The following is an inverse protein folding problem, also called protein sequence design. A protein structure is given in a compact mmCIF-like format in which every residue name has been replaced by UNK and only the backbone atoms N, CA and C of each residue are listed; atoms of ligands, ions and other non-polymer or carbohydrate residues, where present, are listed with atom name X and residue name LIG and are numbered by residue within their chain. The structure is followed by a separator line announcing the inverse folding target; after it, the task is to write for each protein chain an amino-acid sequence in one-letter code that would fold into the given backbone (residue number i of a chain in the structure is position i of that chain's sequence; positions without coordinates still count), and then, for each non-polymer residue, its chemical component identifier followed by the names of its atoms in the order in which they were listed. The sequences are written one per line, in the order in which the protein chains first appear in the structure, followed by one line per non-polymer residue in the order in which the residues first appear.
data_IF_399485089888
#
_entry.id   IF_399485089888
#
_cell.length_a   1.000
_cell.length_b   1.000
_cell.length_c   1.000
_cell.angle_alpha   90.00
_cell.angle_beta   90.00
_cell.angle_gamma   90.00
#
_symmetry.space_group_name_H-M   'P 1'
#
loop_
_entity.id
_entity.type
_entity.pdbx_description
1 polymer ?
#
# COMPACT_ATOMS: atom_id res chain seq x y z
N UNK A 1 -47.39 -20.63 7.59
CA UNK A 1 -46.78 -19.64 7.62
C UNK A 1 -46.91 -18.98 9.24
N UNK A 2 -45.56 -19.20 9.67
CA UNK A 2 -45.30 -18.89 11.08
C UNK A 2 -45.24 -17.79 11.51
N UNK A 3 -46.12 -17.12 12.43
CA UNK A 3 -45.62 -15.41 12.24
C UNK A 3 -44.01 -15.02 12.80
N UNK A 4 -43.22 -15.52 13.23
CA UNK A 4 -41.44 -15.36 13.57
C UNK A 4 -40.76 -15.49 12.09
N UNK A 5 -40.97 -16.11 11.04
CA UNK A 5 -40.31 -16.16 9.91
C UNK A 5 -39.99 -14.40 9.74
N UNK A 6 -41.71 -13.70 9.83
CA UNK A 6 -41.83 -12.23 9.43
C UNK A 6 -41.12 -11.22 9.96
N UNK A 7 -40.71 -11.80 11.06
CA UNK A 7 -39.65 -10.61 11.73
C UNK A 7 -38.85 -11.05 12.14
N UNK A 8 -38.35 -12.47 12.14
CA UNK A 8 -36.92 -12.42 11.52
C UNK A 8 -36.14 -11.45 10.29
N UNK A 9 -36.84 -11.78 9.17
CA UNK A 9 -36.52 -11.41 7.72
C UNK A 9 -37.02 -9.58 8.23
N UNK A 10 -37.79 -8.89 8.75
CA UNK A 10 -37.99 -7.54 9.23
C UNK A 10 -36.95 -7.03 10.15
N UNK A 11 -36.15 -7.87 10.94
CA UNK A 11 -35.07 -7.44 11.81
C UNK A 11 -33.92 -7.98 10.82
N UNK A 12 -33.82 -8.97 9.95
CA UNK A 12 -32.54 -8.75 8.88
C UNK A 12 -32.26 -7.67 8.47
N UNK A 13 -33.65 -7.24 7.76
CA UNK A 13 -33.57 -6.03 6.74
C UNK A 13 -33.68 -4.29 7.32
N UNK A 14 -34.17 -4.56 8.57
CA UNK A 14 -33.67 -3.45 9.55
C UNK A 14 -32.11 -3.31 9.98
N UNK A 15 -31.47 -4.04 10.01
CA UNK A 15 -29.98 -4.38 10.42
C UNK A 15 -29.19 -4.00 9.17
N UNK A 16 -29.92 -4.39 8.19
CA UNK A 16 -28.94 -4.37 6.47
C UNK A 16 -28.85 -2.67 6.32
N UNK A 17 -30.02 -1.97 6.64
CA UNK A 17 -30.29 -0.60 6.54
C UNK A 17 -29.70 0.31 7.51
N UNK A 18 -29.45 -0.37 8.73
CA UNK A 18 -28.67 0.28 9.78
C UNK A 18 -27.22 0.46 9.60
N UNK A 19 -27.12 -0.51 8.98
CA UNK A 19 -25.51 -0.59 8.60
C UNK A 19 -24.72 0.11 7.55
N UNK A 20 -25.72 0.89 6.41
CA UNK A 20 -25.50 1.97 5.65
C UNK A 20 -24.89 2.98 6.28
N UNK A 21 -24.44 3.24 7.39
CA UNK A 21 -23.92 4.54 8.27
C UNK A 21 -22.47 3.52 8.96
N UNK A 22 -21.42 3.09 8.06
CA UNK A 22 -20.41 2.77 8.76
C UNK A 22 -19.63 3.59 7.93
N UNK A 23 -19.22 5.42 7.53
CA UNK A 23 -18.46 5.71 6.99
C UNK A 23 -16.92 5.00 7.56
N UNK A 24 -16.17 3.88 7.41
CA UNK A 24 -15.01 3.99 7.56
C UNK A 24 -13.98 5.17 7.35
N UNK A 25 -13.38 5.71 8.03
CA UNK A 25 -12.53 6.82 8.56
C UNK A 25 -11.30 6.42 7.51
N UNK A 26 -11.73 6.26 6.65
CA UNK A 26 -9.76 6.49 6.12
C UNK A 26 -9.82 7.48 6.35
N UNK A 27 -8.78 7.93 6.82
CA UNK A 27 -7.75 8.96 7.27
C UNK A 27 -7.42 9.75 6.06
N UNK A 28 -8.67 10.67 5.87
CA UNK A 28 -8.44 11.75 4.80
C UNK A 28 -7.52 12.71 5.03
N UNK A 29 -5.94 12.18 5.21
CA UNK A 29 -4.97 13.41 5.09
C UNK A 29 -5.51 14.25 4.06
N UNK A 30 -5.70 15.58 4.91
CA UNK A 30 -6.75 16.63 4.34
C UNK A 30 -5.79 17.28 3.43
N UNK A 31 -6.78 17.45 2.28
CA UNK A 31 -6.23 18.16 0.88
C UNK A 31 -5.54 19.41 1.58
N UNK A 32 -4.65 19.72 1.49
CA UNK A 32 -4.24 21.28 2.04
C UNK A 32 -4.90 22.17 0.71
N UNK A 33 -5.77 22.76 1.07
CA UNK A 33 -5.93 23.88 -0.22
C UNK A 33 -5.02 24.59 -0.50
N UNK A 34 -4.31 24.80 -1.46
CA UNK A 34 -3.66 26.12 -2.04
C UNK A 34 -2.59 25.52 -2.38
N UNK A 35 -1.88 23.85 -2.49
CA UNK A 35 -0.91 23.62 -3.38
C UNK A 35 -0.60 23.87 -4.51
N UNK A 36 0.61 23.98 -5.86
CA UNK A 36 0.34 24.25 -6.52
C UNK A 36 0.28 22.88 -7.20
N UNK A 37 -0.18 22.35 -8.65
CA UNK A 37 -0.71 21.50 -9.47
C UNK A 37 0.83 20.77 -9.62
N UNK A 38 1.53 20.56 -9.31
CA UNK A 38 3.19 20.08 -9.21
C UNK A 38 2.83 19.34 -7.48
N UNK A 39 2.38 19.48 -6.66
CA UNK A 39 2.28 18.94 -5.54
C UNK A 39 0.90 18.55 -5.26
N UNK A 40 0.42 18.28 -6.05
CA UNK A 40 -1.20 16.95 -6.04
C UNK A 40 -0.93 15.89 -6.33
N UNK A 41 0.06 15.17 -6.05
CA UNK A 41 0.20 13.64 -6.55
C UNK A 41 -0.25 13.03 -4.53
N UNK A 42 -0.90 11.94 -4.41
CA UNK A 42 -0.80 11.41 -3.48
C UNK A 42 0.43 10.65 -3.20
N UNK A 43 0.87 9.99 -2.42
CA UNK A 43 1.29 9.52 -1.41
C UNK A 43 1.05 7.72 -1.16
N UNK A 44 1.11 7.14 -2.51
CA UNK A 44 1.00 5.70 -2.71
C UNK A 44 2.27 5.04 -1.78
N UNK A 45 1.97 4.04 -1.09
CA UNK A 45 2.86 2.81 -1.12
C UNK A 45 3.62 2.56 -2.21
N UNK A 46 4.58 1.91 -2.39
CA UNK A 46 5.08 1.41 -3.34
C UNK A 46 6.57 0.58 -2.91
N UNK A 47 6.72 -0.51 -3.95
CA UNK A 47 7.37 -1.49 -3.76
C UNK A 47 8.93 -1.03 -4.60
N UNK A 48 10.37 -1.35 -4.03
CA UNK A 48 11.55 -1.25 -4.53
C UNK A 48 11.99 -2.35 -4.42
N UNK A 49 12.08 -3.20 -6.02
CA UNK A 49 12.63 -3.70 -5.77
C UNK A 49 14.28 -3.71 -6.33
N UNK A 50 14.89 -4.85 -6.02
CA UNK A 50 16.50 -4.70 -6.00
C UNK A 50 17.12 -5.91 -6.30
N UNK A 51 18.42 -5.49 -7.26
CA UNK A 51 19.14 -6.42 -7.71
C UNK A 51 20.22 -6.09 -7.24
N UNK A 52 21.51 -7.06 -6.77
CA UNK A 52 23.01 -6.64 -6.04
C UNK A 52 23.39 -7.56 -6.95
N UNK A 53 24.82 -7.22 -7.83
CA UNK A 53 25.42 -7.94 -8.66
C UNK A 53 24.27 -9.05 -9.53
N UNK A 54 23.00 -8.80 -9.96
CA UNK A 54 21.97 -9.52 -11.04
C UNK A 54 21.09 -10.36 -9.69
N UNK A 55 21.56 -10.41 -9.03
CA UNK A 55 20.72 -11.45 -8.11
C UNK A 55 19.91 -10.65 -7.16
N UNK A 56 18.23 -11.14 -7.56
CA UNK A 56 17.25 -10.21 -6.92
C UNK A 56 17.27 -10.34 -5.14
N UNK A 57 17.03 -9.24 -4.70
CA UNK A 57 16.78 -9.80 -3.17
C UNK A 57 15.38 -9.64 -2.52
N UNK A 58 15.15 -9.06 -1.45
CA UNK A 58 13.72 -8.95 -1.11
C UNK A 58 13.62 -7.42 -1.07
N UNK A 59 12.22 -7.33 -1.57
CA UNK A 59 11.98 -5.96 -2.00
C UNK A 59 11.58 -4.87 -0.54
N UNK A 60 12.24 -3.52 -1.47
CA UNK A 60 11.88 -2.23 -0.15
C UNK A 60 10.89 -1.86 0.16
N UNK A 61 10.14 -1.70 0.56
CA UNK A 61 9.02 -0.61 1.13
C UNK A 61 9.96 0.95 0.89
N UNK A 62 8.52 1.56 0.00
CA UNK A 62 8.71 2.71 -0.22
C UNK A 62 7.61 3.72 -0.31
N UNK A 63 7.30 4.92 0.15
CA UNK A 63 6.66 5.86 -0.26
C UNK A 63 6.89 7.19 -1.00
N UNK A 64 5.51 7.31 -2.14
CA UNK A 64 6.18 8.49 -3.24
C UNK A 64 6.18 9.93 -2.64
N UNK A 65 6.56 10.67 -3.48
CA UNK A 65 6.32 12.27 -3.06
C UNK A 65 5.09 12.40 -2.81
N UNK A 66 4.82 13.80 -2.73
CA UNK A 66 3.55 14.44 -3.54
C UNK A 66 3.62 15.51 -4.55
N UNK A 67 5.14 15.33 -5.13
CA UNK A 67 5.69 16.32 -5.93
C UNK A 67 6.35 15.30 -7.31
N UNK A 68 6.71 15.63 -8.15
CA UNK A 68 7.52 14.36 -9.29
C UNK A 68 6.57 14.33 -10.46
N UNK A 69 6.88 13.15 -11.08
CA UNK A 69 6.20 12.06 -12.10
C UNK A 69 5.81 11.26 -11.63
N UNK A 70 4.31 10.72 -11.72
CA UNK A 70 3.53 9.31 -11.13
C UNK A 70 4.61 7.88 -11.45
N UNK A 71 5.01 6.90 -10.71
CA UNK A 71 5.85 5.68 -10.82
C UNK A 71 4.53 5.05 -11.48
N UNK A 72 5.11 4.37 -12.35
CA UNK A 72 4.06 3.27 -13.09
C UNK A 72 3.58 2.15 -12.31
N UNK A 73 2.49 1.52 -12.36
CA UNK A 73 1.51 0.88 -11.43
C UNK A 73 2.33 -0.45 -11.47
N UNK A 74 2.69 -1.17 -12.74
CA UNK A 74 2.88 -2.00 -13.44
C UNK A 74 4.30 -2.62 -13.07
N UNK A 75 4.84 -3.37 -12.71
CA UNK A 75 6.36 -3.77 -13.02
C UNK A 75 6.91 -3.80 -14.52
N UNK A 76 6.22 -4.14 -15.78
CA UNK A 76 6.50 -3.80 -17.09
C UNK A 76 6.59 -3.05 -17.52
N UNK A 77 6.10 -2.04 -17.20
CA UNK A 77 6.43 -0.55 -17.60
C UNK A 77 7.52 0.38 -16.70
N UNK A 78 7.73 -0.52 -15.37
CA UNK A 78 8.89 0.44 -15.02
C UNK A 78 10.37 -0.54 -15.54
N UNK A 79 11.33 0.89 -15.23
CA UNK A 79 12.24 0.39 -15.69
C UNK A 79 13.23 0.60 -14.91
N UNK A 80 14.32 -0.98 -14.70
CA UNK A 80 15.13 -1.46 -13.60
C UNK A 80 16.23 -0.72 -14.29
N UNK A 81 17.17 0.21 -13.75
CA UNK A 81 18.19 0.92 -13.41
C UNK A 81 19.49 0.87 -12.78
N UNK A 82 20.29 1.36 -12.72
CA UNK A 82 21.82 1.45 -11.54
C UNK A 82 21.08 2.32 -10.48
N UNK A 83 21.73 1.83 -9.36
CA UNK A 83 21.09 3.17 -8.25
C UNK A 83 22.87 3.71 -8.02
N UNK A 84 22.67 4.75 -7.76
CA UNK A 84 24.05 5.37 -6.90
C UNK A 84 23.87 6.37 -6.09
N UNK A 85 25.21 6.88 -5.03
CA UNK A 85 24.71 7.77 -4.32
C UNK A 85 25.17 9.01 -4.56
N UNK A 86 24.13 10.06 -4.69
CA UNK A 86 24.64 11.39 -4.73
C UNK A 86 26.10 11.70 -4.04
N UNK A 87 26.86 12.64 -4.72
CA UNK A 87 27.84 13.42 -3.91
C UNK A 87 27.73 14.67 -3.76
N UNK A 88 27.43 15.80 -2.88
CA UNK A 88 27.28 15.04 -1.54
C UNK A 88 26.06 14.06 -1.24
N UNK A 89 26.10 13.08 -0.04
CA UNK A 89 25.18 12.20 0.28
C UNK A 89 23.89 12.77 0.68
N UNK A 90 23.53 13.77 1.09
CA UNK A 90 22.65 14.75 1.22
C UNK A 90 21.78 15.47 -0.55
N UNK A 91 22.89 15.27 -1.62
CA UNK A 91 21.95 15.98 -2.64
C UNK A 91 21.60 17.44 -2.83
N UNK A 92 21.95 18.35 -1.40
CA UNK A 92 21.85 19.62 -1.02
C UNK A 92 22.57 20.98 -2.37
N UNK A 93 23.92 20.09 -2.97
CA UNK A 93 24.36 21.21 -4.09
C UNK A 93 24.61 20.12 -5.12
N UNK A 94 24.93 20.56 -6.26
CA UNK A 94 25.05 20.06 -7.57
C UNK A 94 25.92 18.90 -7.59
N UNK A 95 25.82 17.73 -8.12
CA UNK A 95 27.02 16.47 -7.83
C UNK A 95 28.32 16.84 -8.86
N UNK A 96 29.13 16.67 -8.21
CA UNK A 96 30.27 16.11 -9.00
C UNK A 96 30.00 15.55 -9.87
N UNK A 97 29.41 14.41 -10.28
CA UNK A 97 29.45 13.60 -10.96
C UNK A 97 28.02 13.43 -11.54
N UNK A 98 27.81 12.81 -12.88
CA UNK A 98 26.32 12.96 -13.66
C UNK A 98 25.61 11.37 -13.69
N UNK A 99 24.47 11.77 -13.10
CA UNK A 99 23.70 10.88 -12.10
C UNK A 99 23.63 9.56 -13.85
N UNK A 100 22.96 10.33 -14.75
CA UNK A 100 23.34 9.95 -16.42
C UNK A 100 22.37 8.69 -16.59
N UNK A 101 21.11 9.06 -15.94
CA UNK A 101 19.98 7.84 -16.07
C UNK A 101 19.76 7.01 -15.18
N UNK A 102 20.63 6.80 -14.08
CA UNK A 102 20.42 6.25 -12.73
C UNK A 102 19.21 7.00 -11.72
N UNK A 103 19.00 5.88 -10.59
CA UNK A 103 18.42 6.33 -9.49
C UNK A 103 19.60 7.06 -8.68
N UNK A 104 19.54 8.16 -8.20
CA UNK A 104 20.14 8.82 -7.40
C UNK A 104 19.64 8.36 -6.05
N UNK A 105 20.59 8.06 -5.00
CA UNK A 105 20.42 7.97 -3.54
C UNK A 105 20.83 9.07 -2.88
N UNK A 106 20.08 9.57 -2.41
CA UNK A 106 20.22 10.55 -0.81
C UNK A 106 19.63 10.20 0.32
N UNK A 107 20.81 10.81 1.67
CA UNK A 107 20.27 11.13 3.24
C UNK A 107 19.33 12.14 2.70
N UNK A 108 18.18 12.08 4.19
CA UNK A 108 17.27 13.08 4.37
C UNK A 108 18.05 14.03 5.21
N UNK A 109 18.16 15.43 5.28
CA UNK A 109 18.47 16.43 6.10
C UNK A 109 18.78 17.25 5.45
N UNK A 110 19.31 18.39 5.82
CA UNK A 110 20.35 19.35 5.21
C UNK A 110 19.60 20.36 4.49
N UNK A 111 18.56 20.08 3.87
CA UNK A 111 17.87 20.52 2.39
C UNK A 111 16.19 20.50 2.78
N UNK A 112 15.58 21.40 1.56
CA UNK A 112 14.25 20.87 1.46
C UNK A 112 14.21 19.31 0.20
N UNK A 113 13.32 18.44 0.46
CA UNK A 113 13.09 17.51 -0.70
C UNK A 113 12.71 18.00 -1.91
N UNK A 114 11.79 19.19 -2.09
CA UNK A 114 12.45 19.24 -4.06
C UNK A 114 13.66 20.03 -4.13
N UNK A 115 14.51 20.54 -3.11
CA UNK A 115 15.78 21.33 -3.91
C UNK A 115 16.52 20.10 -4.18
N UNK A 116 16.49 18.71 -3.13
CA UNK A 116 17.53 17.75 -3.64
C UNK A 116 16.85 16.78 -4.75
N UNK A 117 15.48 16.81 -5.26
CA UNK A 117 15.03 16.57 -6.12
C UNK A 117 15.40 17.04 -7.68
N UNK A 118 15.38 18.55 -7.51
CA UNK A 118 15.50 19.28 -8.86
C UNK A 118 17.29 19.26 -8.71
N UNK A 119 18.45 19.17 -7.98
CA UNK A 119 19.37 18.68 -8.21
C UNK A 119 19.97 17.61 -8.94
N UNK A 120 18.90 16.35 -8.30
CA UNK A 120 19.45 14.84 -8.73
C UNK A 120 18.52 15.51 -10.06
N UNK A 121 17.81 15.91 -10.63
CA UNK A 121 17.35 15.81 -12.11
C UNK A 121 18.09 16.86 -12.71
N UNK A 122 18.70 17.78 -12.34
CA UNK A 122 19.53 18.20 -13.14
C UNK A 122 21.37 17.98 -12.96
N UNK A 123 21.37 17.08 -12.49
CA UNK A 123 22.32 16.01 -12.45
C UNK A 123 22.40 14.66 -13.42
N UNK A 124 20.72 14.85 -13.78
CA UNK A 124 20.59 13.53 -14.72
C UNK A 124 20.37 12.25 -14.11
N UNK A 125 19.65 12.49 -13.23
CA UNK A 125 19.12 11.51 -12.60
C UNK A 125 17.70 10.86 -13.05
N UNK A 126 17.25 9.63 -13.11
CA UNK A 126 16.00 9.30 -13.98
C UNK A 126 14.83 9.12 -12.35
N UNK A 127 15.32 8.70 -11.51
CA UNK A 127 14.50 9.09 -9.90
C UNK A 127 15.16 9.42 -8.72
N UNK A 128 14.72 9.99 -7.96
CA UNK A 128 15.08 9.81 -6.55
C UNK A 128 14.88 9.03 -5.48
N UNK A 129 15.66 8.75 -4.69
CA UNK A 129 15.49 8.03 -3.59
C UNK A 129 16.13 8.51 -2.21
N UNK A 130 14.98 8.99 -1.42
CA UNK A 130 15.60 9.57 -0.48
C UNK A 130 15.23 8.66 0.67
N UNK A 131 17.06 8.38 1.82
CA UNK A 131 16.93 7.70 2.82
C UNK A 131 16.97 8.44 3.91
N UNK A 132 15.70 7.62 4.84
CA UNK A 132 15.00 8.13 6.23
C UNK A 132 16.53 8.45 6.93
N UNK A 133 16.76 9.48 7.87
CA UNK A 133 17.07 9.00 9.07
C UNK A 133 16.55 8.50 10.16
N UNK A 134 15.57 7.75 10.40
CA UNK A 134 14.58 7.32 11.40
C UNK A 134 13.84 5.51 11.05
N UNK A 135 13.55 4.87 11.33
CA UNK A 135 12.63 3.86 10.95
C UNK A 135 11.30 3.99 10.66
N UNK A 136 10.88 3.66 9.14
CA UNK A 136 9.57 4.31 9.14
C UNK A 136 9.88 5.14 7.91
N UNK A 137 8.56 5.09 7.06
CA UNK A 137 8.27 6.27 6.28
C UNK A 137 7.88 7.59 6.25
N UNK A 138 8.42 8.30 5.88
CA UNK A 138 8.08 10.09 5.40
C UNK A 138 7.19 10.93 4.69
N UNK A 139 6.54 11.28 4.44
CA UNK A 139 5.53 12.37 4.09
C UNK A 139 6.28 13.38 3.22
N UNK A 140 6.71 13.45 1.63
CA UNK A 140 7.21 14.23 1.23
C UNK A 140 6.79 15.33 0.81
N UNK A 141 6.00 16.26 1.34
CA UNK A 141 5.50 17.19 0.60
C UNK A 141 6.33 18.38 0.27
N UNK A 142 5.67 18.99 -0.84
CA UNK A 142 6.19 20.36 -1.42
C UNK A 142 6.81 21.71 -0.32
N UNK A 143 7.92 22.02 -0.90
CA UNK A 143 7.93 23.28 0.46
C UNK A 143 7.03 24.54 -0.63
N UNK A 144 6.98 25.78 -0.05
CA UNK A 144 5.91 26.98 -0.43
C UNK A 144 6.24 27.51 -1.21
N UNK A 145 7.66 26.65 -2.52
CA UNK A 145 7.69 27.39 -3.66
C UNK A 145 6.98 27.17 -4.79
N UNK A 146 6.57 27.91 -5.34
CA UNK A 146 5.66 28.46 -6.64
C UNK A 146 5.91 27.86 -8.00
N UNK A 147 7.53 27.39 -7.91
CA UNK A 147 7.93 27.39 -9.28
C UNK A 147 8.24 26.08 -9.34
N UNK A 148 7.79 24.57 -8.70
CA UNK A 148 8.24 23.31 -8.85
C UNK A 148 8.57 22.94 -10.25
N UNK A 149 9.63 22.69 -11.08
CA UNK A 149 9.49 21.87 -12.13
C UNK A 149 10.36 20.32 -12.01
N UNK A 150 9.81 19.55 -11.38
CA UNK A 150 10.66 18.35 -11.41
C UNK A 150 9.28 17.51 -11.90
N UNK A 151 10.36 16.54 -12.98
CA UNK A 151 10.18 15.84 -13.69
C UNK A 151 9.92 14.51 -13.59
N UNK A 152 11.13 14.26 -12.21
CA UNK A 152 11.77 13.19 -11.98
C UNK A 152 10.69 12.07 -11.16
N UNK A 153 10.45 11.01 -10.71
CA UNK A 153 9.52 10.45 -9.53
C UNK A 153 10.83 10.80 -8.30
N UNK A 154 10.33 10.76 -7.37
CA UNK A 154 11.07 10.87 -6.28
C UNK A 154 10.27 10.29 -5.14
N UNK A 155 10.76 9.38 -4.01
CA UNK A 155 10.78 8.18 -3.27
C UNK A 155 11.34 8.36 -1.63
N UNK A 156 10.89 8.01 -0.73
CA UNK A 156 11.62 7.62 0.35
C UNK A 156 11.23 5.91 0.73
N UNK A 157 12.57 6.23 1.76
CA UNK A 157 12.85 4.28 2.24
C UNK A 157 12.69 4.88 3.35
N UNK A 158 12.98 3.49 3.86
CA UNK A 158 13.39 3.25 5.75
C UNK A 158 15.17 3.42 5.82
N UNK A 159 15.61 3.62 7.16
CA UNK A 159 17.08 4.05 7.09
C UNK A 159 17.52 2.43 7.39
N UNK A 160 16.95 1.33 7.85
CA UNK A 160 17.46 -0.20 7.42
C UNK A 160 17.39 -0.34 6.20
N UNK A 161 16.36 -0.17 5.46
CA UNK A 161 16.78 -0.25 3.58
C UNK A 161 17.43 0.24 3.00
N UNK A 162 17.91 1.79 3.23
CA UNK A 162 19.17 2.69 3.22
C UNK A 162 20.24 2.04 3.61
N UNK A 163 20.80 1.57 4.41
CA UNK A 163 21.53 1.25 5.07
C UNK A 163 22.18 -0.24 4.29
N UNK A 164 21.04 -1.28 4.37
CA UNK A 164 21.34 -2.41 3.60
C UNK A 164 21.90 -2.22 1.96
N UNK A 165 21.50 -1.64 1.05
CA UNK A 165 22.00 -0.59 0.33
C UNK A 165 23.52 -0.07 -0.36
N UNK A 166 23.46 0.49 1.31
CA UNK A 166 24.69 1.19 1.30
C UNK A 166 25.76 0.53 1.55
N UNK A 167 25.93 -0.97 2.36
CA UNK A 167 26.29 -1.84 2.70
C UNK A 167 26.84 -3.00 1.20
N UNK A 168 25.75 -2.59 0.64
CA UNK A 168 25.73 -3.21 -0.96
C UNK A 168 27.01 -2.99 -1.75
N UNK A 169 26.49 -1.11 -2.03
CA UNK A 169 27.15 -0.90 -2.64
C UNK A 169 29.00 0.14 -1.90
N UNK A 170 29.33 -0.10 -0.54
CA UNK A 170 30.26 -0.24 -0.35
C UNK A 170 31.03 -1.63 -0.79
N UNK A 171 30.68 -2.84 -0.48
CA UNK A 171 31.06 -4.17 -0.54
C UNK A 171 31.40 -4.03 -2.10
N UNK A 172 31.79 -2.92 -3.02
CA UNK A 172 31.56 -2.60 -4.52
C UNK A 172 31.07 -3.44 -5.48
N UNK A 173 29.41 -3.85 -5.13
CA UNK A 173 28.42 -4.69 -5.89
C UNK A 173 27.74 -3.53 -6.93
N UNK A 174 27.66 -3.92 -7.44
CA UNK A 174 26.63 -3.22 -8.46
C UNK A 174 24.95 -3.23 -7.73
N UNK A 175 24.75 -2.31 -7.47
CA UNK A 175 22.87 -2.29 -7.20
C UNK A 175 21.79 -1.82 -8.24
N UNK A 176 21.03 -2.41 -8.84
CA UNK A 176 20.10 -1.98 -9.46
C UNK A 176 18.63 -1.81 -9.07
N UNK A 177 17.90 -1.14 -8.90
CA UNK A 177 16.39 -0.80 -8.40
C UNK A 177 15.56 -0.48 -9.54
N UNK A 178 14.41 -1.27 -9.75
CA UNK A 178 13.11 -1.16 -10.41
C UNK A 178 11.61 -0.41 -8.96
N UNK A 179 11.31 0.61 -9.53
CA UNK A 179 10.52 1.59 -8.96
C UNK A 179 9.04 0.88 -9.58
N UNK A 180 8.05 0.87 -8.49
CA UNK A 180 6.57 0.39 -8.93
C UNK A 180 5.28 0.85 -8.21
N UNK A 181 4.39 1.30 -8.25
CA UNK A 181 3.14 1.90 -6.89
C UNK A 181 2.07 0.77 -7.46
N UNK A 182 2.10 -0.47 -6.66
CA UNK A 182 0.84 -1.60 -7.36
C UNK A 182 -0.59 -0.92 -6.48
N UNK A 183 -1.32 -1.14 -7.64
CA UNK A 183 -2.32 -0.27 -7.03
C UNK A 183 -3.29 -1.31 -6.05
N UNK A 184 -3.73 -0.99 -4.41
CA UNK A 184 -3.98 -1.77 -3.91
C UNK A 184 -5.88 -2.37 -4.34
N UNK A 185 -6.31 -3.13 -4.44
CA UNK A 185 -7.60 -3.76 -4.28
C UNK A 185 -9.00 -2.72 -3.53
N UNK A 186 -9.52 -1.94 -3.94
CA UNK A 186 -10.70 -1.57 -2.67
C UNK A 186 -11.30 -2.73 -2.16
N UNK A 187 -11.73 -3.98 -2.37
CA UNK A 187 -12.06 -4.74 -1.45
C UNK A 187 -11.01 -6.02 -1.45
N UNK A 188 -10.47 -6.24 -0.41
CA UNK A 188 -10.27 -7.60 0.20
C UNK A 188 -10.99 -8.63 0.68
N UNK A 189 -10.56 -9.12 -0.79
CA UNK A 189 -11.33 -10.60 -0.82
C UNK A 189 -11.61 -11.77 -0.12
N UNK A 190 -10.39 -11.46 1.27
CA UNK A 190 -10.17 -12.36 2.37
C UNK A 190 -11.11 -11.75 3.58
N UNK A 191 -11.96 -10.32 3.25
CA UNK A 191 -12.61 -9.78 4.11
C UNK A 191 -13.98 -10.24 3.66
N UNK A 192 -14.35 -10.12 2.10
CA UNK A 192 -15.59 -10.55 1.54
C UNK A 192 -15.98 -12.05 2.56
N UNK A 193 -15.08 -12.40 2.43
CA UNK A 193 -14.87 -14.14 2.38
C UNK A 193 -15.50 -14.30 4.10
N UNK A 194 -15.06 -13.47 4.83
CA UNK A 194 -14.88 -13.67 5.97
C UNK A 194 -16.05 -12.62 6.75
N UNK A 195 -16.65 -12.07 5.85
CA UNK A 195 -17.58 -11.48 6.01
C UNK A 195 -19.09 -12.76 5.43
N UNK A 196 -18.85 -13.55 4.81
CA UNK A 196 -20.01 -14.02 4.19
C UNK A 196 -19.57 -15.48 5.29
N UNK A 197 -18.86 -15.97 5.60
CA UNK A 197 -18.33 -17.12 7.09
C UNK A 197 -19.37 -16.82 7.79
N UNK A 198 -19.39 -15.35 8.54
CA UNK A 198 -19.74 -14.87 9.42
C UNK A 198 -21.55 -15.02 9.20
N UNK A 199 -21.35 -14.65 8.31
CA UNK A 199 -23.23 -14.56 8.11
C UNK A 199 -23.63 -15.81 7.70
N UNK A 200 -22.74 -17.08 7.47
CA UNK A 200 -23.21 -18.15 7.23
C UNK A 200 -23.49 -18.79 8.99
N UNK A 201 -22.53 -18.46 9.61
CA UNK A 201 -22.28 -18.90 11.10
C UNK A 201 -23.45 -18.41 11.57
N UNK A 202 -23.98 -17.16 11.49
CA UNK A 202 -25.40 -16.88 12.41
C UNK A 202 -26.29 -17.34 11.87
N UNK A 203 -26.59 -17.57 10.22
CA UNK A 203 -27.77 -18.34 9.62
C UNK A 203 -27.75 -19.99 10.33
N UNK A 204 -26.81 -20.20 10.06
CA UNK A 204 -26.65 -21.70 10.67
C UNK A 204 -26.91 -21.79 12.01
N UNK A 205 -26.73 -21.01 12.64
CA UNK A 205 -27.04 -21.06 14.23
C UNK A 205 -28.77 -20.40 14.73
N UNK A 206 -29.08 -19.56 13.92
CA UNK A 206 -30.20 -19.07 13.83
C UNK A 206 -31.41 -19.98 13.55
N UNK A 207 -31.36 -21.56 12.40
CA UNK A 207 -31.86 -22.37 12.25
C UNK A 207 -31.86 -23.59 12.51
N UNK A 208 -30.54 -23.73 13.67
CA UNK A 208 -30.70 -24.83 14.71
C UNK A 208 -31.24 -25.48 15.24
N UNK A 209 -32.45 -24.25 16.07
CA UNK A 209 -33.79 -25.14 16.55
C UNK A 209 -34.88 -25.65 15.33
N UNK A 210 -35.13 -25.66 14.08
CA UNK A 210 -36.05 -25.65 13.31
C UNK A 210 -35.23 -27.34 12.92
N UNK A 211 -33.81 -27.04 12.59
CA UNK A 211 -33.08 -28.43 12.28
C UNK A 211 -33.60 -29.68 13.23
N UNK A 212 -33.34 -29.34 14.69
CA UNK A 212 -33.26 -29.97 15.79
C UNK A 212 -34.67 -30.77 16.41
N UNK A 213 -35.87 -29.65 16.34
CA UNK A 213 -37.00 -30.56 16.12
C UNK A 213 -37.37 -31.28 14.67
N UNK A 214 -37.02 -30.74 13.45
CA UNK A 214 -37.42 -32.48 12.46
C UNK A 214 -37.08 -33.36 13.15
N UNK A 215 -35.76 -33.51 13.50
CA UNK A 215 -34.91 -34.73 14.06
C UNK A 215 -35.72 -35.67 14.96
N UNK A 216 -36.32 -35.29 15.63
CA UNK A 216 -37.05 -35.40 17.58
C UNK A 216 -38.44 -36.23 16.55
N UNK A 217 -38.88 -35.64 15.50
CA UNK A 217 -40.10 -35.76 14.51
C UNK A 217 -40.33 -36.99 13.86
N UNK A 218 -38.65 -36.93 13.25
CA UNK A 218 -38.50 -38.56 12.51
C UNK A 218 -37.83 -39.71 13.61
N UNK A 219 -37.23 -39.14 14.83
CA UNK A 219 -36.73 -40.28 15.72
C UNK A 219 -37.79 -40.98 16.27
N UNK A 220 -39.06 -39.48 16.76
CA UNK A 220 -40.30 -40.75 17.60
C UNK A 220 -41.19 -41.63 16.25
N UNK A 221 -40.95 -41.08 15.01
CA UNK A 221 -41.92 -41.89 14.26
C UNK A 221 -41.37 -43.62 13.67
N UNK A 222 -40.08 -43.62 13.85
CA UNK A 222 -39.49 -45.35 14.06
C UNK A 222 -39.52 -46.23 15.30
N UNK A 223 -40.00 -45.40 16.18
CA UNK A 223 -40.36 -46.07 17.13
C UNK A 223 -41.60 -47.02 17.40
N UNK A 224 -42.58 -46.09 16.25
CA UNK A 224 -44.01 -46.90 16.50
C UNK A 224 -44.52 -47.61 15.36
N UNK A 225 -43.31 -48.08 14.93
CA UNK A 225 -43.56 -49.86 14.32
C UNK A 225 -43.87 -50.91 14.84
N UNK A 226 -44.70 -51.78 14.89
CA UNK A 226 -44.86 -53.08 15.32
C UNK A 226 -44.09 -53.94 15.11
N UNK A 227 -43.70 -55.04 16.07
CA UNK A 227 -42.88 -55.85 15.46
C UNK A 227 -43.95 -56.74 14.83
N UNK A 228 -43.72 -57.32 14.30
CA UNK A 228 -44.66 -58.35 13.48
C UNK A 228 -44.14 -59.78 14.13
N UNK A 229 -45.05 -60.76 14.68
CA UNK A 229 -44.31 -61.42 15.27
C UNK A 229 -44.50 -62.72 14.41
#
# INVERSE_FOLDING_TARGET
MAPGLLTIFQFGICLFFMSSIAVGDEAAHGGAGGAPAACRNDFPLLKVNRWVNGAEKEPLVGLSAGFGSILPEDIKQAQRLPAMFSKPLNCCSPSSFKLSGSIALALRGECDFTTKAKIAQEGGAAALVVINTQEGLTEMGCSNDTALNISIPVITISESGGEELNKSMADGMKVELLLYSPTRPIVDYSVVFLWLMSIGSIVTASLWSEITESKQRDGSSNELSPKVP
#
